data_IF_249718393243
#
_entry.id   IF_249718393243
#
_cell.length_a   1.000
_cell.length_b   1.000
_cell.length_c   1.000
_cell.angle_alpha   90.00
_cell.angle_beta   90.00
_cell.angle_gamma   90.00
#
_symmetry.space_group_name_H-M   'P 1'
#
loop_
_entity.id
_entity.type
_entity.pdbx_description
1 polymer ?
#
# COMPACT_ATOMS: atom_id res chain seq x y z
N UNK A 1 -42.68 -19.25 48.98
CA UNK A 1 -41.16 -18.80 48.06
C UNK A 1 -42.24 -19.44 47.25
N UNK A 2 -42.23 -18.59 45.96
CA UNK A 2 -42.95 -18.42 44.62
C UNK A 2 -42.03 -18.43 43.39
N UNK A 3 -41.77 -19.77 42.60
CA UNK A 3 -40.69 -19.57 41.42
C UNK A 3 -41.32 -18.96 40.06
N UNK A 4 -40.65 -17.81 39.80
CA UNK A 4 -41.01 -17.41 38.18
C UNK A 4 -40.06 -17.69 37.57
N UNK A 5 -40.76 -18.60 36.70
CA UNK A 5 -39.74 -18.89 35.55
C UNK A 5 -40.03 -17.97 34.33
N UNK A 6 -39.53 -16.79 33.58
CA UNK A 6 -39.18 -16.33 32.88
C UNK A 6 -38.66 -17.08 31.50
N UNK A 7 -39.46 -17.37 31.00
CA UNK A 7 -39.45 -18.03 29.41
C UNK A 7 -38.59 -16.48 28.48
N UNK A 8 -37.60 -16.90 28.14
CA UNK A 8 -36.86 -16.21 27.19
C UNK A 8 -37.63 -15.74 25.87
N UNK A 9 -38.40 -14.66 25.59
CA UNK A 9 -39.03 -14.88 24.11
C UNK A 9 -37.63 -14.40 23.16
N UNK A 10 -37.19 -15.10 22.63
CA UNK A 10 -36.55 -14.95 21.54
C UNK A 10 -36.66 -14.14 20.60
N UNK A 11 -36.65 -12.73 20.39
CA UNK A 11 -37.20 -11.67 19.30
C UNK A 11 -36.35 -12.49 18.05
N UNK A 12 -36.54 -13.20 17.17
CA UNK A 12 -35.86 -13.74 16.22
C UNK A 12 -35.95 -12.41 15.18
N UNK A 13 -34.64 -11.60 15.30
CA UNK A 13 -34.60 -10.78 14.10
C UNK A 13 -34.08 -11.24 13.24
N UNK A 14 -34.63 -11.83 12.43
CA UNK A 14 -34.41 -11.99 10.64
C UNK A 14 -34.38 -10.67 10.06
N UNK A 15 -33.31 -10.24 9.78
CA UNK A 15 -32.59 -8.76 8.86
C UNK A 15 -31.45 -9.61 8.74
N UNK A 16 -31.85 -10.33 7.31
CA UNK A 16 -30.55 -10.99 6.56
C UNK A 16 -30.06 -9.61 5.90
N UNK A 17 -29.19 -8.76 5.99
CA UNK A 17 -28.61 -7.84 5.82
C UNK A 17 -27.17 -8.26 5.40
N UNK A 18 -27.67 -8.90 4.67
CA UNK A 18 -26.02 -9.86 4.00
C UNK A 18 -25.85 -9.02 2.76
N UNK A 19 -24.71 -7.98 2.89
CA UNK A 19 -24.48 -6.77 2.58
C UNK A 19 -23.32 -7.70 1.32
N UNK A 20 -23.59 -7.46 0.47
CA UNK A 20 -22.60 -8.14 -1.12
C UNK A 20 -21.54 -6.97 -0.55
N UNK A 21 -21.14 -6.92 0.25
CA UNK A 21 -19.52 -5.62 -0.02
C UNK A 21 -18.60 -6.46 -0.22
N UNK A 22 -18.14 -6.86 -1.32
CA UNK A 22 -17.02 -7.48 -2.16
C UNK A 22 -16.22 -7.45 -1.23
N UNK A 23 -14.92 -7.95 -1.29
CA UNK A 23 -13.38 -8.10 -0.55
C UNK A 23 -13.00 -6.60 -0.64
N UNK A 24 -13.19 -5.84 -1.89
CA UNK A 24 -12.68 -4.90 -2.33
C UNK A 24 -13.54 -3.46 -2.02
N UNK A 25 -14.58 -3.48 -1.58
CA UNK A 25 -15.70 -2.56 -0.39
C UNK A 25 -15.23 -2.50 0.32
N UNK A 26 -14.77 -3.20 1.57
CA UNK A 26 -13.58 -2.68 2.53
C UNK A 26 -12.22 -1.94 2.74
N UNK A 27 -11.83 -1.40 0.91
CA UNK A 27 -10.65 -0.83 1.25
C UNK A 27 -10.97 0.63 1.37
N UNK A 28 -9.93 1.58 2.36
CA UNK A 28 -9.96 3.07 2.34
C UNK A 28 -9.25 3.42 1.51
N UNK A 29 -9.83 5.22 1.20
CA UNK A 29 -9.14 6.03 0.44
C UNK A 29 -7.57 5.80 0.50
N UNK A 30 -7.15 5.94 1.60
CA UNK A 30 -5.86 5.60 2.12
C UNK A 30 -5.05 4.29 1.52
N UNK A 31 -6.10 2.89 0.86
CA UNK A 31 -5.38 1.99 0.23
C UNK A 31 -5.27 2.29 -1.39
N UNK A 32 -6.18 3.20 -1.83
CA UNK A 32 -6.00 3.59 -3.18
C UNK A 32 -5.27 4.58 -3.55
N UNK A 33 -4.97 5.42 -2.45
CA UNK A 33 -3.71 6.51 -2.68
C UNK A 33 -2.13 5.75 -2.84
N UNK A 34 -2.27 5.23 -1.66
CA UNK A 34 -0.75 4.05 -1.57
C UNK A 34 -1.03 3.14 -3.15
N UNK A 35 -2.01 2.50 -3.73
CA UNK A 35 -1.64 1.85 -4.83
C UNK A 35 -1.65 2.59 -5.77
N UNK A 36 -1.94 4.00 -5.75
CA UNK A 36 -1.60 4.40 -7.17
C UNK A 36 -0.45 5.63 -7.03
N UNK A 37 0.59 5.27 -5.71
CA UNK A 37 1.80 6.08 -5.56
C UNK A 37 2.36 4.90 -5.87
N UNK A 38 2.36 3.58 -5.32
CA UNK A 38 2.94 2.61 -5.78
C UNK A 38 3.55 2.33 -7.82
N UNK A 39 1.91 2.35 -8.15
CA UNK A 39 2.18 2.31 -9.88
C UNK A 39 2.81 3.27 -10.68
N UNK A 40 2.01 4.26 -9.73
CA UNK A 40 3.19 6.02 -10.64
C UNK A 40 4.60 5.72 -10.58
N UNK A 41 5.37 4.82 -9.34
CA UNK A 41 7.01 4.82 -9.09
C UNK A 41 7.07 3.61 -10.26
N UNK A 42 6.17 2.59 -10.17
CA UNK A 42 6.65 1.71 -11.23
C UNK A 42 6.33 2.17 -12.53
N UNK A 43 6.21 2.43 -13.15
CA UNK A 43 5.70 3.55 -14.46
C UNK A 43 6.75 4.45 -14.73
N UNK A 44 7.09 5.09 -13.53
CA UNK A 44 7.99 6.28 -13.78
C UNK A 44 9.60 5.34 -14.22
N UNK A 45 9.52 4.22 -13.01
CA UNK A 45 10.95 3.54 -13.47
C UNK A 45 10.94 2.77 -14.37
N UNK A 46 9.98 2.56 -14.94
CA UNK A 46 10.02 1.54 -16.88
C UNK A 46 10.19 2.58 -17.45
N UNK A 47 9.38 3.72 -17.72
CA UNK A 47 9.57 4.97 -18.76
C UNK A 47 11.06 5.15 -18.43
N UNK A 48 11.76 5.80 -17.57
CA UNK A 48 12.73 6.36 -17.47
C UNK A 48 14.04 5.32 -18.02
N UNK A 49 13.61 4.15 -17.05
CA UNK A 49 14.90 3.17 -17.39
C UNK A 49 15.07 1.63 -18.10
N UNK A 50 13.57 1.78 -19.06
CA UNK A 50 13.32 0.94 -19.62
C UNK A 50 14.69 0.31 -20.98
N UNK A 51 15.42 1.52 -20.95
CA UNK A 51 16.58 1.11 -21.66
C UNK A 51 17.92 0.36 -21.36
N UNK A 52 17.44 0.42 -20.36
CA UNK A 52 18.90 -0.01 -18.97
C UNK A 52 18.24 -1.76 -18.94
N UNK A 53 16.84 -1.69 -18.75
CA UNK A 53 16.38 -3.25 -18.31
C UNK A 53 16.38 -4.31 -19.20
N UNK A 54 16.76 -5.34 -18.46
CA UNK A 54 16.80 -6.32 -19.39
C UNK A 54 15.03 -6.70 -19.50
N UNK A 55 15.18 -8.08 -19.81
CA UNK A 55 13.72 -9.02 -19.76
C UNK A 55 13.58 -9.42 -18.27
N UNK A 56 14.64 -9.30 -17.11
CA UNK A 56 13.80 -10.00 -16.03
C UNK A 56 13.62 -8.83 -14.99
N UNK A 57 14.75 -7.92 -15.28
CA UNK A 57 14.05 -6.51 -14.16
C UNK A 57 12.97 -6.32 -14.57
N UNK A 58 12.18 -6.48 -15.99
CA UNK A 58 10.67 -5.89 -16.60
C UNK A 58 10.09 -6.87 -15.90
N UNK A 59 10.25 -7.96 -15.70
CA UNK A 59 9.06 -9.20 -14.68
C UNK A 59 9.07 -8.90 -13.63
N UNK A 60 10.36 -8.16 -13.43
CA UNK A 60 10.47 -8.59 -11.62
C UNK A 60 9.79 -6.79 -11.01
N UNK A 61 9.72 -6.13 -11.95
CA UNK A 61 9.10 -4.70 -11.75
C UNK A 61 7.63 -5.13 -11.70
N UNK A 62 7.45 -5.34 -12.82
CA UNK A 62 5.66 -5.77 -13.32
C UNK A 62 5.37 -6.52 -12.06
N UNK A 63 6.00 -7.83 -11.24
CA UNK A 63 5.48 -8.48 -9.78
C UNK A 63 5.80 -8.03 -8.52
N UNK A 64 6.27 -6.79 -8.76
CA UNK A 64 6.71 -6.04 -7.65
C UNK A 64 5.88 -4.91 -7.35
N UNK A 65 5.03 -4.36 -8.33
CA UNK A 65 4.38 -3.55 -7.73
C UNK A 65 3.19 -3.98 -7.75
N UNK A 66 2.28 -5.13 -7.83
CA UNK A 66 1.37 -5.82 -7.02
C UNK A 66 1.54 -6.71 -6.23
N UNK A 67 2.46 -6.85 -5.89
CA UNK A 67 2.85 -7.77 -4.44
C UNK A 67 2.86 -6.34 -3.49
N UNK A 68 3.60 -5.65 -3.69
CA UNK A 68 4.02 -4.40 -2.52
C UNK A 68 2.32 -3.77 -2.20
N UNK A 69 1.36 -3.79 -3.20
CA UNK A 69 -0.13 -3.21 -3.04
C UNK A 69 -0.91 -4.12 -2.31
N UNK A 70 -0.35 -5.12 -2.57
CA UNK A 70 -1.05 -6.16 -1.79
C UNK A 70 -0.30 -6.01 -0.10
N UNK A 71 0.53 -6.59 -0.12
CA UNK A 71 1.29 -6.17 1.13
C UNK A 71 0.96 -4.95 2.10
N UNK A 72 0.70 -3.92 1.33
CA UNK A 72 0.48 -2.87 2.07
C UNK A 72 -1.48 -2.71 2.25
N UNK A 73 -2.57 -3.49 1.35
CA UNK A 73 -3.37 -3.70 1.80
C UNK A 73 -3.58 -5.14 3.37
N UNK A 74 -2.81 -6.03 2.76
CA UNK A 74 -3.00 -6.78 4.01
C UNK A 74 -2.88 -6.70 5.29
N UNK A 75 -1.51 -5.60 5.46
CA UNK A 75 -0.28 -4.87 6.59
C UNK A 75 -0.50 -4.27 6.36
N UNK A 76 -1.83 -2.69 7.47
CA UNK A 76 -1.39 -1.27 7.41
C UNK A 76 -0.12 -0.68 8.12
N UNK A 77 0.32 -1.27 9.02
CA UNK A 77 1.88 -1.15 9.27
C UNK A 77 2.95 -1.36 8.45
N UNK A 78 2.94 -1.86 7.15
CA UNK A 78 3.93 -1.78 6.09
C UNK A 78 3.90 -1.13 5.37
N UNK A 79 2.63 -0.45 4.81
CA UNK A 79 2.20 0.60 4.15
C UNK A 79 2.79 1.87 4.93
N UNK A 80 2.91 2.34 5.95
CA UNK A 80 3.54 3.55 6.93
C UNK A 80 4.47 3.41 6.99
N UNK A 81 5.46 2.11 6.83
CA UNK A 81 6.94 2.38 6.89
C UNK A 81 7.36 2.37 4.86
N UNK A 82 6.89 1.83 3.97
CA UNK A 82 7.11 1.98 2.87
C UNK A 82 6.99 3.31 2.50
N UNK A 83 5.96 4.22 2.72
CA UNK A 83 6.31 5.76 2.66
C UNK A 83 6.86 6.73 3.45
N UNK A 84 7.11 6.16 4.48
CA UNK A 84 8.14 6.76 5.61
C UNK A 84 9.19 6.45 5.11
N UNK A 85 9.93 5.68 4.32
CA UNK A 85 11.23 4.92 4.09
C UNK A 85 11.34 5.73 2.60
N UNK A 86 10.46 5.75 1.61
CA UNK A 86 10.34 6.50 0.21
C UNK A 86 10.60 7.70 0.49
N UNK A 87 9.95 8.54 1.51
CA UNK A 87 9.72 9.94 1.73
C UNK A 87 11.49 10.18 2.02
N UNK A 88 11.87 9.40 3.36
CA UNK A 88 13.22 9.49 3.23
C UNK A 88 14.19 9.08 2.57
N UNK A 89 13.94 8.45 1.50
CA UNK A 89 14.98 8.09 0.04
C UNK A 89 15.48 8.98 -0.71
N UNK A 90 14.10 9.80 -1.10
CA UNK A 90 13.69 10.65 -1.80
C UNK A 90 14.49 11.96 -1.43
N UNK A 91 13.98 12.57 -0.12
CA UNK A 91 14.90 13.29 0.70
C UNK A 91 16.38 13.46 0.41
N UNK A 92 16.87 12.10 0.83
CA UNK A 92 18.22 11.63 0.48
C UNK A 92 18.73 11.96 -0.49
N UNK A 93 18.01 11.61 -1.59
CA UNK A 93 18.47 11.82 -3.29
C UNK A 93 18.92 13.22 -3.21
N UNK A 94 17.67 14.24 -3.01
CA UNK A 94 17.77 15.78 -3.06
C UNK A 94 19.02 16.34 -1.65
N UNK A 95 19.45 15.86 -1.06
CA UNK A 95 20.46 16.29 -0.64
C UNK A 95 21.77 16.17 -1.03
N UNK A 96 21.93 14.89 -1.67
CA UNK A 96 22.87 14.61 -2.42
C UNK A 96 23.00 14.85 -3.22
N UNK A 97 21.87 15.46 -4.14
CA UNK A 97 22.27 15.83 -5.57
C UNK A 97 23.07 16.92 -5.79
N UNK A 98 24.23 16.83 -6.34
CA UNK A 98 25.02 17.41 -7.12
C UNK A 98 24.21 18.68 -8.08
N UNK A 99 25.59 19.88 -8.14
CA UNK A 99 24.95 20.75 -9.54
C UNK A 99 25.00 20.34 -10.75
N UNK A 100 25.90 19.15 -10.84
CA UNK A 100 25.91 18.42 -12.60
C UNK A 100 24.92 17.62 -12.59
N UNK A 101 23.81 17.36 -11.52
CA UNK A 101 23.09 16.09 -11.52
C UNK A 101 23.54 14.91 -11.51
N UNK A 102 24.59 14.94 -10.59
CA UNK A 102 25.14 13.58 -9.89
C UNK A 102 25.24 13.55 -8.47
N UNK A 103 25.21 12.20 -7.64
CA UNK A 103 25.43 12.52 -6.87
C UNK A 103 26.54 12.63 -6.40
N UNK A 104 26.52 13.51 -4.65
CA UNK A 104 27.72 13.81 -4.36
C UNK A 104 28.18 13.99 -2.68
N UNK A 105 29.11 13.01 -2.33
CA UNK A 105 28.91 12.53 -1.02
C UNK A 105 29.75 13.37 -0.31
N UNK A 106 30.22 14.49 -0.95
CA UNK A 106 30.80 15.14 0.14
C UNK A 106 30.28 16.25 0.70
N UNK A 107 28.66 16.17 0.72
CA UNK A 107 27.88 16.55 1.46
C UNK A 107 27.16 16.48 2.61
N UNK A 108 27.99 15.09 3.01
CA UNK A 108 27.84 14.51 4.12
C UNK A 108 28.66 14.97 5.34
N UNK A 109 29.89 15.34 4.64
CA UNK A 109 30.42 16.05 5.70
C UNK A 109 30.85 17.55 6.50
#
# INVERSE_FOLDING_TARGET
MTTATRTIDLKRSRDGQDDPSGYFARRTIGDWLFAALVLAGAVWAFAHYRGAMDIYEKWILAGAAPALIWLGWFWRPMRTLMLVVAALSLLAIQLYLGPSGTADLARAD
#
